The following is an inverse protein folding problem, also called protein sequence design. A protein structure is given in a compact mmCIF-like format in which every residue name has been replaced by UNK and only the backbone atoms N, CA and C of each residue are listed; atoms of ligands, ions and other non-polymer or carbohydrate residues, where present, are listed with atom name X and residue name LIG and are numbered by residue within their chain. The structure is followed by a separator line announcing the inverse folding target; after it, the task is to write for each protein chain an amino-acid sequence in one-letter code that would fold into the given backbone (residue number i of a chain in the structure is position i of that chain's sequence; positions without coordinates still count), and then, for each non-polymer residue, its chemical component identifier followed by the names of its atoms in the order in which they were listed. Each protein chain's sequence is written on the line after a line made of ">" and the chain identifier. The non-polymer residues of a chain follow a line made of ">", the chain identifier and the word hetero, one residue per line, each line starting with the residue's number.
data_IF_599783098342
#
_entry.id   IF_599783098342
#
_cell.length_a   1.000
_cell.length_b   1.000
_cell.length_c   1.000
_cell.angle_alpha   90.00
_cell.angle_beta   90.00
_cell.angle_gamma   90.00
#
_symmetry.space_group_name_H-M   'P 1'
#
loop_
_entity.id
_entity.type
_entity.pdbx_description
1 polymer ?
#
# COMPACT_ATOMS: atom_id res chain seq x y z
N UNK A 1 -48.15 -35.36 5.27
CA UNK A 1 -46.88 -35.34 4.66
C UNK A 1 -46.18 -34.46 3.92
N UNK A 2 -47.30 -33.67 3.12
CA UNK A 2 -46.91 -32.50 1.46
C UNK A 2 -46.66 -31.25 1.94
N UNK A 3 -47.59 -30.99 3.27
CA UNK A 3 -47.45 -29.51 3.78
C UNK A 3 -46.20 -29.23 4.90
N UNK A 4 -45.20 -30.33 5.12
CA UNK A 4 -44.08 -30.55 5.95
C UNK A 4 -42.28 -29.72 4.77
N UNK A 5 -42.61 -30.46 4.26
CA UNK A 5 -41.77 -29.96 2.87
C UNK A 5 -42.07 -28.54 2.33
N UNK A 6 -43.18 -27.76 2.62
CA UNK A 6 -43.32 -26.43 2.10
C UNK A 6 -42.77 -25.35 2.98
N UNK A 7 -42.71 -25.74 3.58
CA UNK A 7 -42.14 -25.19 5.22
C UNK A 7 -40.85 -25.00 5.78
N UNK A 8 -40.37 -26.26 4.70
CA UNK A 8 -38.20 -26.29 4.87
C UNK A 8 -37.87 -25.53 4.10
N UNK A 9 -38.96 -25.23 3.50
CA UNK A 9 -38.18 -24.31 1.86
C UNK A 9 -38.05 -22.88 1.89
N UNK A 10 -39.13 -22.11 2.60
CA UNK A 10 -39.33 -21.29 3.00
C UNK A 10 -38.20 -20.81 3.96
N UNK A 11 -37.46 -21.53 4.99
CA UNK A 11 -36.43 -21.12 5.88
C UNK A 11 -35.41 -20.76 5.10
N UNK A 12 -35.11 -21.18 3.97
CA UNK A 12 -33.55 -21.21 3.70
C UNK A 12 -33.90 -20.05 2.70
N UNK A 13 -34.74 -18.67 2.76
CA UNK A 13 -34.54 -17.00 2.19
C UNK A 13 -33.45 -16.59 3.75
N UNK A 14 -32.49 -17.55 3.67
CA UNK A 14 -31.52 -16.48 4.74
C UNK A 14 -30.68 -15.29 4.24
N UNK A 15 -31.31 -14.23 3.91
CA UNK A 15 -30.71 -12.56 3.69
C UNK A 15 -29.46 -13.01 3.38
N UNK A 16 -28.94 -13.47 2.18
CA UNK A 16 -27.28 -13.00 1.66
C UNK A 16 -27.44 -11.45 1.94
N UNK A 17 -27.04 -10.42 3.44
CA UNK A 17 -26.89 -9.42 3.45
C UNK A 17 -25.48 -9.81 3.02
N UNK A 18 -25.65 -8.59 1.68
CA UNK A 18 -24.27 -8.14 1.35
C UNK A 18 -24.06 -7.16 2.02
N UNK A 19 -22.97 -7.38 2.93
CA UNK A 19 -21.74 -6.23 3.96
C UNK A 19 -21.65 -5.14 2.68
N UNK A 20 -22.18 -4.03 2.13
CA UNK A 20 -21.66 -3.30 1.52
C UNK A 20 -20.24 -2.61 2.33
N UNK A 21 -18.99 -3.14 1.72
CA UNK A 21 -17.66 -2.61 2.40
C UNK A 21 -17.66 -1.42 2.23
N UNK A 22 -17.92 -0.58 3.07
CA UNK A 22 -17.90 0.79 2.51
C UNK A 22 -16.30 1.64 3.18
N UNK A 23 -15.84 2.05 1.92
CA UNK A 23 -14.00 1.82 1.66
C UNK A 23 -14.28 3.64 2.75
N UNK A 24 -12.83 3.98 2.78
CA UNK A 24 -13.03 5.67 3.33
C UNK A 24 -12.84 6.32 2.26
N UNK A 25 -14.27 7.43 2.70
CA UNK A 25 -13.49 8.40 1.90
C UNK A 25 -12.77 9.63 2.44
N UNK A 26 -12.25 10.39 1.65
CA UNK A 26 -11.32 11.79 2.06
C UNK A 26 -10.39 11.34 2.97
N UNK A 27 -9.81 10.07 3.41
CA UNK A 27 -9.17 9.52 4.17
C UNK A 27 -7.69 9.51 3.60
N UNK A 28 -7.75 9.25 2.59
CA UNK A 28 -6.00 9.42 1.95
C UNK A 28 -6.13 11.10 1.35
N UNK A 29 -5.03 11.44 1.26
CA UNK A 29 -4.47 12.57 0.78
C UNK A 29 -3.49 11.88 -1.08
N UNK A 30 -3.29 12.88 -1.53
CA UNK A 30 -2.55 12.77 -2.78
C UNK A 30 -1.19 12.63 -2.36
N UNK A 31 -0.85 11.39 -2.67
CA UNK A 31 1.01 11.35 -2.28
C UNK A 31 2.32 12.06 -2.92
N UNK A 32 1.78 13.02 -3.79
CA UNK A 32 2.45 14.41 -4.27
C UNK A 32 2.22 15.45 -4.29
N UNK A 33 2.61 16.98 -4.82
CA UNK A 33 2.16 18.20 -4.67
C UNK A 33 2.57 18.23 -6.38
N UNK A 34 1.74 17.30 -7.21
CA UNK A 34 1.53 17.34 -8.78
C UNK A 34 0.17 16.77 -9.13
N UNK A 35 -0.08 17.40 -10.34
CA UNK A 35 -1.48 17.00 -10.74
C UNK A 35 -1.13 15.11 -10.94
N UNK A 36 -2.06 14.54 -10.45
CA UNK A 36 -2.33 13.79 -10.36
C UNK A 36 -2.64 12.82 -12.22
N UNK A 37 -1.68 13.07 -13.31
CA UNK A 37 -2.00 11.99 -14.16
C UNK A 37 -1.28 10.44 -14.32
N UNK A 38 -2.11 9.91 -14.34
CA UNK A 38 -1.99 8.31 -14.56
C UNK A 38 -0.98 7.58 -15.90
N UNK A 39 -0.02 6.99 -15.96
CA UNK A 39 0.56 6.60 -16.96
C UNK A 39 0.27 4.94 -16.79
N UNK A 40 -0.26 4.53 -15.87
CA UNK A 40 -0.79 2.87 -15.27
C UNK A 40 -1.91 3.00 -14.30
N UNK A 41 -2.80 2.35 -14.48
CA UNK A 41 -3.85 1.74 -14.05
C UNK A 41 -3.97 0.61 -12.71
N UNK A 42 -4.61 0.69 -11.98
CA UNK A 42 -4.82 -0.41 -11.36
C UNK A 42 -5.83 -1.72 -12.12
N UNK A 43 -4.95 -2.92 -11.97
CA UNK A 43 -5.12 -4.31 -12.83
C UNK A 43 -5.02 -3.96 -14.16
N UNK A 44 -4.04 -3.16 -14.86
CA UNK A 44 -3.73 -3.00 -15.76
C UNK A 44 -3.11 -4.44 -16.17
N UNK A 45 -2.88 -5.11 -17.47
CA UNK A 45 -2.16 -6.50 -17.77
C UNK A 45 -0.45 -6.04 -18.09
N UNK A 46 0.38 -6.46 -17.74
CA UNK A 46 1.49 -6.31 -17.93
C UNK A 46 1.79 -7.92 -18.02
N UNK A 47 3.34 -7.93 -18.38
CA UNK A 47 3.85 -9.20 -19.20
C UNK A 47 3.51 -10.95 -18.23
N UNK A 48 3.23 -10.29 -17.33
CA UNK A 48 3.62 -11.87 -16.25
C UNK A 48 2.82 -11.31 -14.86
N UNK A 49 2.25 -10.22 -14.99
CA UNK A 49 1.57 -10.02 -13.66
C UNK A 49 0.42 -8.97 -14.16
N UNK A 50 -0.56 -8.50 -13.15
CA UNK A 50 -1.44 -7.40 -12.77
C UNK A 50 -1.27 -6.04 -12.62
N UNK A 51 -1.34 -5.29 -12.78
CA UNK A 51 -0.77 -3.69 -11.71
C UNK A 51 -1.24 -3.63 -10.78
N UNK A 52 -0.58 -3.30 -9.81
CA UNK A 52 -1.13 -3.72 -8.56
C UNK A 52 -1.33 -2.68 -7.53
N UNK A 53 -1.37 -1.11 -8.43
CA UNK A 53 -0.95 0.22 -8.26
C UNK A 53 -1.39 1.04 -9.39
N UNK A 54 -1.48 2.20 -8.88
CA UNK A 54 -1.05 3.25 -10.13
C UNK A 54 0.48 3.87 -10.49
N UNK A 55 0.31 4.35 -11.34
CA UNK A 55 1.80 5.03 -11.96
C UNK A 55 1.41 6.31 -12.22
N UNK A 56 1.82 7.37 -11.22
CA UNK A 56 1.65 8.45 -11.47
C UNK A 56 2.40 9.17 -12.87
N UNK A 57 2.32 10.14 -13.57
CA UNK A 57 3.05 10.72 -14.74
C UNK A 57 3.82 12.22 -13.85
N UNK A 58 5.40 11.36 -13.53
CA UNK A 58 6.25 12.80 -13.20
C UNK A 58 6.55 13.49 -14.55
N UNK A 59 6.22 13.86 -15.60
CA UNK A 59 6.73 14.34 -17.29
C UNK A 59 8.22 13.93 -16.71
N UNK A 60 8.87 13.02 -16.69
CA UNK A 60 10.78 13.05 -16.87
C UNK A 60 11.46 13.41 -15.47
N UNK A 61 10.54 14.15 -14.72
CA UNK A 61 11.19 14.76 -13.36
C UNK A 61 11.17 13.69 -12.70
N UNK A 62 12.72 13.09 -12.31
CA UNK A 62 13.26 12.66 -10.97
C UNK A 62 13.06 13.22 -9.83
N UNK A 63 12.78 12.78 -8.90
CA UNK A 63 13.45 13.50 -7.09
C UNK A 63 12.61 14.33 -6.43
N UNK A 64 11.27 14.29 -7.32
CA UNK A 64 9.52 14.83 -6.94
C UNK A 64 9.41 14.29 -5.60
N UNK A 65 9.10 14.79 -4.33
CA UNK A 65 8.90 14.51 -2.96
C UNK A 65 7.88 13.65 -2.89
N UNK A 66 8.20 12.15 -2.32
CA UNK A 66 6.57 11.60 -1.97
C UNK A 66 6.21 11.85 -0.52
N UNK A 67 5.30 12.02 -0.32
CA UNK A 67 3.87 12.29 0.97
C UNK A 67 3.11 11.45 1.26
N UNK A 68 3.44 10.84 2.84
CA UNK A 68 2.37 9.65 2.88
C UNK A 68 0.90 10.25 2.78
N UNK A 69 0.20 9.14 2.10
CA UNK A 69 -1.01 9.21 2.04
C UNK A 69 -1.96 9.70 3.24
N UNK A 70 -1.63 8.90 4.21
CA UNK A 70 -2.52 8.98 5.32
C UNK A 70 -1.37 8.93 6.88
N UNK A 71 -1.55 9.22 8.05
CA UNK A 71 -0.79 9.38 9.12
C UNK A 71 -0.56 7.63 9.60
N UNK A 72 0.50 7.17 9.62
CA UNK A 72 0.27 5.62 10.36
C UNK A 72 2.07 5.87 10.79
N UNK A 73 2.65 4.13 10.43
CA UNK A 73 3.96 3.79 10.78
C UNK A 73 4.32 3.20 9.45
N UNK A 74 5.64 3.26 9.14
CA UNK A 74 6.44 2.12 7.86
C UNK A 74 6.39 1.26 9.03
N UNK A 75 5.86 0.00 8.33
CA UNK A 75 5.89 -1.62 8.97
C UNK A 75 6.44 -2.04 7.96
N UNK A 76 7.28 -1.84 6.96
CA UNK A 76 7.98 -2.71 6.01
C UNK A 76 8.79 -2.01 5.01
N UNK A 77 10.00 -2.07 5.13
CA UNK A 77 10.93 -1.53 3.93
C UNK A 77 11.49 -2.57 3.30
N UNK A 78 12.03 -2.29 1.88
CA UNK A 78 12.47 -3.36 0.81
C UNK A 78 13.47 -2.64 -0.33
N UNK A 79 14.47 -3.55 -0.12
CA UNK A 79 15.51 -2.76 -1.05
C UNK A 79 15.59 -3.94 -1.84
N UNK A 80 15.36 -3.75 -3.20
CA UNK A 80 15.58 -5.43 -3.93
C UNK A 80 16.45 -5.02 -5.16
N UNK A 81 16.61 -5.38 -6.19
CA UNK A 81 17.38 -5.05 -7.59
C UNK A 81 16.15 -5.87 -8.55
N UNK A 82 15.19 -6.45 -7.69
CA UNK A 82 13.83 -6.42 -8.85
C UNK A 82 12.79 -6.28 -7.84
N UNK A 83 11.56 -5.98 -8.81
CA UNK A 83 10.56 -6.00 -8.47
C UNK A 83 10.02 -4.26 -8.25
N UNK A 84 9.59 -3.82 -7.27
CA UNK A 84 9.59 -2.33 -6.50
C UNK A 84 10.78 -1.51 -6.51
N UNK A 85 12.29 -2.19 -6.98
CA UNK A 85 13.45 -1.89 -6.26
C UNK A 85 13.06 -1.63 -4.80
N UNK A 86 13.43 0.09 -4.10
CA UNK A 86 13.19 0.63 -3.04
C UNK A 86 11.67 1.33 -3.18
N UNK A 87 11.24 0.44 -1.76
CA UNK A 87 9.63 0.23 -1.56
C UNK A 87 9.47 0.74 0.00
N UNK A 88 8.53 1.42 0.67
CA UNK A 88 8.27 1.74 1.60
C UNK A 88 6.72 1.43 2.01
N UNK A 89 6.34 0.39 3.26
CA UNK A 89 4.92 -0.30 3.41
C UNK A 89 4.32 0.70 4.75
N UNK A 90 3.49 1.55 4.59
CA UNK A 90 2.40 2.40 5.48
C UNK A 90 1.57 2.09 5.94
N UNK A 91 1.76 1.13 7.08
CA UNK A 91 0.02 0.90 7.67
C UNK A 91 -0.41 2.03 8.02
N UNK A 92 -1.93 2.20 8.45
CA UNK A 92 -2.68 3.34 8.77
C UNK A 92 -3.82 2.94 9.66
N UNK A 93 -3.94 3.92 10.95
CA UNK A 93 -5.07 3.34 11.85
C UNK A 93 -6.07 2.70 11.43
N UNK A 94 -6.78 3.07 10.53
CA UNK A 94 -7.96 2.36 9.68
C UNK A 94 -7.84 0.83 9.11
N UNK A 95 -6.46 0.46 9.47
CA UNK A 95 -5.99 -0.97 9.09
C UNK A 95 -6.02 -1.01 7.39
N UNK A 96 -5.79 0.03 6.78
CA UNK A 96 -5.19 0.27 5.46
C UNK A 96 -3.54 -0.25 5.46
N UNK A 97 -3.04 -0.36 4.34
CA UNK A 97 -1.88 -0.25 4.00
C UNK A 97 -1.15 0.73 2.66
N UNK A 98 -0.87 1.53 2.61
CA UNK A 98 -0.41 2.17 1.45
C UNK A 98 1.03 1.45 1.22
N UNK A 99 1.21 1.48 0.17
CA UNK A 99 2.79 1.11 -0.84
C UNK A 99 3.50 2.11 -1.92
N UNK A 100 5.21 2.56 -1.32
CA UNK A 100 5.46 3.19 -2.33
C UNK A 100 6.56 2.34 -3.00
N UNK A 101 6.48 2.12 -4.47
CA UNK A 101 7.35 1.83 -4.73
C UNK A 101 8.57 2.75 -5.62
N UNK A 102 9.39 2.01 -6.43
CA UNK A 102 10.52 2.53 -7.13
C UNK A 102 11.21 4.06 -6.66
N UNK A 103 11.39 4.09 -5.27
CA UNK A 103 11.76 5.12 -4.38
C UNK A 103 13.31 5.74 -5.07
N UNK A 104 13.36 6.54 -5.58
CA UNK A 104 14.82 7.30 -5.99
C UNK A 104 15.78 6.93 -4.36
N UNK A 105 15.42 8.24 -3.30
CA UNK A 105 16.08 8.11 -2.21
C UNK A 105 14.48 8.37 -0.76
N UNK A 106 14.99 7.82 0.23
CA UNK A 106 14.31 7.86 1.10
C UNK A 106 14.83 9.27 2.25
N UNK A 107 13.66 9.78 2.96
CA UNK A 107 13.76 10.75 4.00
C UNK A 107 15.21 10.49 4.78
N UNK A 108 15.88 11.35 5.66
CA UNK A 108 17.22 11.26 6.21
C UNK A 108 17.09 10.59 7.25
N UNK A 109 15.80 10.43 8.09
CA UNK A 109 15.74 9.45 9.22
C UNK A 109 15.37 7.86 8.76
N UNK A 110 14.56 7.69 7.71
CA UNK A 110 14.29 6.39 6.90
C UNK A 110 15.53 6.01 6.54
N UNK A 111 16.50 6.46 5.86
CA UNK A 111 17.92 5.92 5.48
C UNK A 111 19.36 5.86 6.07
N UNK A 112 18.83 6.60 7.39
CA UNK A 112 20.12 6.20 8.65
C UNK A 112 19.93 5.08 9.09
N UNK A 113 18.21 4.91 9.37
CA UNK A 113 17.59 3.18 9.70
C UNK A 113 18.07 2.29 9.09
N UNK A 114 17.98 2.75 7.58
CA UNK A 114 18.76 1.71 6.58
C UNK A 114 20.07 1.19 6.43
N UNK A 115 20.86 2.06 6.40
CA UNK A 115 22.46 2.13 6.54
C UNK A 115 22.78 1.21 7.72
N UNK A 116 22.29 1.40 8.42
CA UNK A 116 22.75 0.49 10.29
C UNK A 116 22.03 -0.91 9.62
N UNK A 117 21.04 -1.15 9.06
CA UNK A 117 20.83 -2.33 8.80
C UNK A 117 21.49 -3.53 7.75
N UNK A 118 21.67 -2.03 6.80
CA UNK A 118 22.69 -2.85 5.41
C UNK A 118 23.95 -2.92 6.63
N UNK A 119 25.16 -2.15 7.15
CA UNK A 119 26.19 -2.34 7.33
C UNK A 119 26.20 -3.57 8.45
N UNK A 120 25.05 -3.67 8.98
CA UNK A 120 25.22 -4.81 9.91
C UNK A 120 25.09 -6.20 9.40
N UNK A 121 24.38 -5.75 7.80
CA UNK A 121 23.94 -7.15 7.31
C UNK A 121 25.09 -7.50 5.88
N UNK A 122 25.76 -6.91 6.17
CA UNK A 122 26.63 -6.64 4.69
C UNK A 122 25.90 -6.92 3.51
N UNK A 123 24.71 -6.19 3.36
CA UNK A 123 23.98 -6.36 1.94
C UNK A 123 23.69 -5.14 1.71
N UNK A 124 23.49 -4.81 0.33
CA UNK A 124 22.65 -3.50 -0.18
C UNK A 124 21.25 -4.25 -0.33
N UNK A 125 20.94 -5.17 -0.66
CA UNK A 125 19.54 -6.03 -0.76
C UNK A 125 18.66 -6.01 1.02
N UNK A 126 17.86 -5.68 1.51
CA UNK A 126 17.38 -5.84 2.48
C UNK A 126 15.87 -5.47 2.69
N UNK A 127 15.80 -6.14 3.66
CA UNK A 127 14.00 -6.76 3.87
C UNK A 127 14.09 -6.33 5.66
N UNK A 128 13.13 -4.89 5.86
CA UNK A 128 13.36 -4.67 7.21
C UNK A 128 12.06 -4.81 8.17
N UNK A 129 11.13 -4.50 9.32
CA UNK A 129 10.41 -4.51 9.95
C UNK A 129 10.45 -4.08 10.98
N UNK A 130 9.94 -2.90 10.67
CA UNK A 130 9.87 -1.37 11.67
C UNK A 130 8.88 -1.84 13.25
N UNK A 131 9.55 -1.72 13.95
CA UNK A 131 8.61 -1.97 15.06
C UNK A 131 7.45 -0.75 14.94
N UNK A 132 6.23 -0.53 15.63
CA UNK A 132 5.49 0.72 15.50
C UNK A 132 5.44 1.82 15.83
N UNK A 133 6.22 2.02 16.99
CA UNK A 133 7.01 3.03 17.72
C UNK A 133 8.31 3.69 16.96
N UNK A 134 8.97 3.10 15.86
CA UNK A 134 10.01 3.50 15.54
C UNK A 134 10.38 4.63 14.64
N UNK A 135 9.77 4.38 13.14
CA UNK A 135 9.38 4.96 12.21
C UNK A 135 7.96 5.79 11.97
N UNK A 136 7.15 6.53 12.13
CA UNK A 136 5.99 7.21 12.45
C UNK A 136 5.98 8.17 11.28
N UNK A 137 4.38 8.33 10.24
CA UNK A 137 4.80 9.59 9.41
C UNK A 137 3.39 9.98 9.63
N UNK A 138 3.70 11.12 9.27
CA UNK A 138 1.90 12.27 9.03
C UNK A 138 1.45 12.17 7.72
N UNK A 139 -0.01 12.73 7.92
CA UNK A 139 -0.26 12.87 6.83
C UNK A 139 0.02 14.24 5.74
N UNK A 140 0.52 13.63 4.45
CA UNK A 140 1.08 15.17 3.63
C UNK A 140 2.24 15.78 3.78
#
# INVERSE_FOLDING_TARGET
>A
MKNLLSILLIINYHFAFSQEKKYPQDYFAPPMDIPLYLSGNFGEIRTNHFHAGIDIKTQGVEGIPIKSAAEGFVSRIKISPYGYGKAIYVVHPNGYTTVYGHIQKFSETIEKYIKAAQYKKESFSIELFPMSSELQVKKG
#
